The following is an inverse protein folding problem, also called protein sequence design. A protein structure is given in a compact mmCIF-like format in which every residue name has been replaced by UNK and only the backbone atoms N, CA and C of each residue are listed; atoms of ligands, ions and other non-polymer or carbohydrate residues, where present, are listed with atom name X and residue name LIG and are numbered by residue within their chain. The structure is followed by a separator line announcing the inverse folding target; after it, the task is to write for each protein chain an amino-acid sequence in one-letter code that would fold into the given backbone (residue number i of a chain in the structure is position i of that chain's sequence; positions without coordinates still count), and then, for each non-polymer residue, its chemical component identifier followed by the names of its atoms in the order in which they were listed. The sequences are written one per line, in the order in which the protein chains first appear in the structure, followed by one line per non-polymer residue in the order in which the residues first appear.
data_IF_178733967716
#
_entry.id   IF_178733967716
#
_cell.length_a   1.000
_cell.length_b   1.000
_cell.length_c   1.000
_cell.angle_alpha   90.00
_cell.angle_beta   90.00
_cell.angle_gamma   90.00
#
_symmetry.space_group_name_H-M   'P 1'
#
loop_
_entity.id
_entity.type
_entity.pdbx_description
1 polymer ?
#
# COMPACT_ATOMS: atom_id res chain seq x y z
N UNK A 1 -24.82 9.10 1.52
CA UNK A 1 -24.42 7.91 1.11
C UNK A 1 -22.84 7.78 2.05
N UNK A 2 -22.90 6.74 3.07
CA UNK A 2 -22.03 6.22 4.02
C UNK A 2 -21.03 6.20 3.51
N UNK A 3 -20.05 6.73 3.78
CA UNK A 3 -18.31 6.67 3.67
C UNK A 3 -17.87 5.26 3.99
N UNK A 4 -17.61 4.57 3.49
CA UNK A 4 -17.14 3.03 3.60
C UNK A 4 -16.09 3.37 4.93
N UNK A 5 -16.17 2.86 5.86
CA UNK A 5 -15.18 2.52 7.01
C UNK A 5 -13.72 2.38 6.68
N UNK A 6 -13.05 3.28 7.09
CA UNK A 6 -11.47 2.16 6.64
C UNK A 6 -11.16 0.93 8.06
N UNK A 7 -11.04 -0.07 7.54
CA UNK A 7 -11.08 -1.12 8.45
C UNK A 7 -9.36 -1.60 9.28
N UNK A 8 -9.20 -1.51 10.06
CA UNK A 8 -7.81 -2.07 11.15
C UNK A 8 -8.20 -3.29 12.05
N UNK A 9 -7.42 -3.99 11.54
CA UNK A 9 -6.88 -5.29 12.54
C UNK A 9 -5.79 -4.67 13.63
N UNK A 10 -6.35 -4.56 14.73
CA UNK A 10 -5.53 -4.51 16.31
C UNK A 10 -5.59 -5.60 16.88
N UNK A 11 -3.82 -5.93 16.65
CA UNK A 11 -3.25 -6.78 17.40
C UNK A 11 -2.70 -6.51 18.96
N UNK A 12 -3.52 -7.21 20.21
CA UNK A 12 -3.21 -6.48 21.78
C UNK A 12 -3.50 -7.47 22.70
N UNK A 13 -2.75 -7.61 23.54
CA UNK A 13 -2.99 -8.62 24.28
C UNK A 13 -3.62 -8.60 25.63
N UNK A 14 -3.55 -6.84 26.01
CA UNK A 14 -3.87 -6.12 26.89
C UNK A 14 -5.79 -6.04 26.88
N UNK A 15 -6.85 -6.80 26.63
CA UNK A 15 -8.12 -6.53 26.68
C UNK A 15 -8.52 -5.40 27.17
N UNK A 16 -8.40 -4.81 27.81
CA UNK A 16 -8.73 -3.76 28.35
C UNK A 16 -8.73 -2.54 28.02
N UNK A 17 -6.78 -2.23 27.53
CA UNK A 17 -6.40 -1.22 26.59
C UNK A 17 -6.68 -1.70 25.13
N UNK A 18 -7.16 -2.59 24.63
CA UNK A 18 -7.10 -2.85 23.59
C UNK A 18 -9.23 -2.19 23.05
N UNK A 19 -9.77 -2.78 23.94
CA UNK A 19 -11.00 -2.20 23.58
C UNK A 19 -11.33 -0.52 24.06
N UNK A 20 -10.49 0.27 24.80
CA UNK A 20 -10.07 1.37 25.11
C UNK A 20 -9.88 2.39 23.92
N UNK A 21 -8.62 1.82 22.95
CA UNK A 21 -8.43 1.97 21.79
C UNK A 21 -9.22 2.04 20.64
N UNK A 22 -9.95 1.22 21.03
CA UNK A 22 -10.91 0.14 19.97
C UNK A 22 -11.99 1.84 19.98
N UNK A 23 -12.81 2.10 21.03
CA UNK A 23 -13.69 2.74 21.00
C UNK A 23 -13.22 4.50 21.04
N UNK A 24 -12.13 4.85 21.11
CA UNK A 24 -11.27 5.72 20.40
C UNK A 24 -11.28 5.84 19.19
N UNK A 25 -10.87 4.76 18.45
CA UNK A 25 -10.50 4.78 16.90
C UNK A 25 -11.90 4.78 16.23
N UNK A 26 -12.64 4.21 16.54
CA UNK A 26 -14.34 4.46 16.17
C UNK A 26 -14.85 5.48 16.34
N UNK A 27 -14.98 6.17 17.43
CA UNK A 27 -15.55 7.37 17.48
C UNK A 27 -14.95 8.38 16.13
N UNK A 28 -13.53 8.18 15.94
CA UNK A 28 -13.05 8.63 14.31
C UNK A 28 -13.76 8.12 13.17
N UNK A 29 -14.30 7.32 13.27
CA UNK A 29 -15.15 6.39 11.86
C UNK A 29 -14.27 5.59 11.27
N UNK A 30 -13.37 5.25 11.96
CA UNK A 30 -12.94 3.85 11.78
C UNK A 30 -13.50 2.18 12.04
N UNK A 31 -13.30 1.47 11.83
CA UNK A 31 -13.95 -0.09 11.89
C UNK A 31 -12.92 -0.41 12.61
N UNK A 32 -12.57 -1.14 13.81
CA UNK A 32 -11.86 -1.81 14.08
C UNK A 32 -11.96 -3.23 14.73
N UNK A 33 -11.28 -4.37 14.62
CA UNK A 33 -11.01 -5.62 15.01
C UNK A 33 -10.21 -5.72 15.94
N UNK A 34 -10.54 -6.52 17.12
CA UNK A 34 -9.17 -7.09 17.84
C UNK A 34 -9.11 -8.43 17.90
N UNK A 35 -7.70 -9.03 17.75
CA UNK A 35 -6.77 -10.08 18.18
C UNK A 35 -6.23 -9.66 19.55
N UNK A 36 -6.10 -10.88 20.02
CA UNK A 36 -5.19 -11.04 21.20
C UNK A 36 -3.71 -11.50 21.19
N UNK A 37 -3.63 -12.50 20.28
CA UNK A 37 -2.50 -12.81 19.64
C UNK A 37 -1.98 -13.02 18.55
N UNK A 38 -0.36 -12.72 18.06
CA UNK A 38 0.05 -12.59 16.60
C UNK A 38 -0.27 -13.64 15.95
N UNK A 39 -0.33 -14.87 16.41
CA UNK A 39 -0.80 -15.97 15.88
C UNK A 39 -2.21 -15.42 14.69
N UNK A 40 -2.75 -15.23 15.56
CA UNK A 40 -4.18 -15.01 15.25
C UNK A 40 -4.58 -13.60 14.15
N UNK A 41 -3.18 -12.81 14.74
CA UNK A 41 -3.20 -11.62 13.85
C UNK A 41 -2.59 -11.70 12.30
N UNK A 42 -1.78 -12.58 12.59
CA UNK A 42 -1.57 -13.22 10.91
C UNK A 42 -2.59 -13.83 10.17
N UNK A 43 -3.09 -14.79 10.80
CA UNK A 43 -4.36 -15.82 10.20
C UNK A 43 -5.58 -14.12 9.52
N UNK A 44 -5.93 -13.84 10.47
CA UNK A 44 -6.74 -13.31 10.15
C UNK A 44 -6.24 -11.83 9.34
N UNK A 45 -4.93 -11.50 9.16
CA UNK A 45 -4.79 -10.23 8.40
C UNK A 45 -4.67 -10.91 6.86
N UNK A 46 -4.18 -12.74 6.53
CA UNK A 46 -4.57 -13.11 5.48
C UNK A 46 -5.64 -13.20 4.94
N UNK A 47 -7.04 -13.66 5.88
CA UNK A 47 -8.35 -13.54 5.00
C UNK A 47 -9.21 -12.45 5.00
N UNK A 48 -8.78 -11.50 6.01
CA UNK A 48 -9.92 -10.68 5.64
C UNK A 48 -8.87 -9.15 5.06
N UNK A 49 -7.64 -9.11 5.10
CA UNK A 49 -6.52 -8.12 4.52
C UNK A 49 -7.55 -6.23 4.78
N UNK A 50 -7.18 -5.94 6.19
CA UNK A 50 -7.63 -5.08 6.48
C UNK A 50 -6.67 -3.82 5.72
N UNK A 51 -7.31 -2.46 5.90
CA UNK A 51 -7.23 -1.18 5.63
C UNK A 51 -5.89 -0.66 5.89
N UNK A 52 -5.05 -1.06 7.15
CA UNK A 52 -4.49 -0.69 8.50
C UNK A 52 -4.16 -1.98 8.93
N UNK A 53 -2.98 -2.02 9.46
CA UNK A 53 -2.62 -2.96 10.49
C UNK A 53 -2.22 -2.15 12.32
N UNK A 54 -2.62 -2.68 12.76
CA UNK A 54 -2.21 -1.78 14.11
C UNK A 54 -1.75 -2.88 15.35
N UNK A 55 -0.35 -2.71 15.30
CA UNK A 55 0.36 -4.07 16.36
C UNK A 55 0.92 -3.64 17.09
N UNK A 56 0.40 -3.99 18.55
CA UNK A 56 1.26 -4.55 19.83
C UNK A 56 2.89 -5.04 19.57
N UNK A 57 3.66 -4.72 19.88
CA UNK A 57 5.25 -5.49 19.99
C UNK A 57 5.13 -6.68 20.75
N UNK A 58 4.79 -6.91 22.37
CA UNK A 58 4.78 -7.39 22.94
C UNK A 58 4.01 -8.70 23.41
N UNK A 59 3.26 -9.67 21.92
CA UNK A 59 2.05 -10.54 22.12
C UNK A 59 2.53 -11.81 22.21
N UNK A 60 1.52 -12.65 22.86
CA UNK A 60 1.84 -14.35 22.97
C UNK A 60 1.66 -15.02 21.17
N UNK A 61 2.68 -15.38 20.96
CA UNK A 61 2.37 -16.35 19.29
C UNK A 61 3.68 -15.54 18.99
N UNK A 62 3.59 -15.02 17.70
CA UNK A 62 4.22 -14.07 16.96
C UNK A 62 3.79 -12.81 17.85
N UNK A 63 5.18 -12.19 17.70
CA UNK A 63 5.43 -11.00 18.06
C UNK A 63 5.22 -9.54 16.98
N UNK A 64 5.36 -8.64 16.95
CA UNK A 64 4.67 -7.38 16.11
C UNK A 64 5.66 -7.10 14.86
N UNK A 65 6.90 -7.37 15.20
CA UNK A 65 8.28 -7.23 14.42
C UNK A 65 8.41 -8.26 13.32
N UNK A 66 7.74 -9.89 13.86
CA UNK A 66 7.43 -11.23 13.27
C UNK A 66 6.42 -10.57 12.54
N UNK A 67 6.02 -10.09 13.00
CA UNK A 67 4.33 -10.43 11.73
C UNK A 67 4.44 -8.83 10.90
N UNK A 68 5.41 -7.77 11.10
CA UNK A 68 5.55 -7.04 10.33
C UNK A 68 6.47 -7.02 9.17
N UNK A 69 7.42 -8.54 9.77
CA UNK A 69 8.33 -8.85 8.76
C UNK A 69 7.72 -9.69 7.54
N UNK A 70 6.76 -10.50 7.81
CA UNK A 70 5.64 -11.70 7.13
C UNK A 70 4.77 -10.97 6.84
N UNK A 71 4.25 -10.05 6.69
CA UNK A 71 3.68 -9.08 6.10
C UNK A 71 4.23 -8.37 4.68
N UNK A 72 5.47 -7.74 5.37
CA UNK A 72 6.41 -7.22 4.13
C UNK A 72 6.78 -8.04 3.29
N UNK A 73 6.96 -9.50 3.29
CA UNK A 73 7.42 -10.58 2.41
C UNK A 73 6.44 -9.97 1.32
N UNK A 74 5.21 -10.13 1.38
CA UNK A 74 3.89 -10.06 0.54
C UNK A 74 3.48 -8.99 0.18
N UNK A 75 3.45 -7.95 0.95
CA UNK A 75 2.66 -6.72 1.33
C UNK A 75 3.74 -5.44 1.24
N UNK A 76 3.79 -4.82 0.67
CA UNK A 76 4.63 -3.57 0.71
C UNK A 76 3.47 -2.33 0.85
N UNK A 77 2.31 -2.28 0.99
CA UNK A 77 0.91 -1.31 0.65
C UNK A 77 0.25 -1.38 2.03
N UNK A 78 0.02 -1.87 2.46
CA UNK A 78 -0.86 -2.00 3.76
C UNK A 78 0.16 -0.93 4.87
N UNK A 79 -0.93 -0.35 5.29
CA UNK A 79 -0.30 0.36 6.24
C UNK A 79 0.19 -0.18 7.83
N UNK A 80 1.56 -0.27 8.42
CA UNK A 80 1.79 -0.82 9.65
C UNK A 80 2.22 0.17 10.33
N UNK A 81 1.27 0.05 11.99
CA UNK A 81 1.64 1.13 12.65
C UNK A 81 1.93 0.19 14.03
N UNK A 82 2.91 0.44 14.40
CA UNK A 82 2.87 -0.23 15.71
C UNK A 82 2.69 0.69 16.85
N UNK A 83 2.12 0.11 17.96
CA UNK A 83 1.49 0.86 19.27
C UNK A 83 1.98 0.36 20.57
N UNK A 84 2.87 1.00 21.20
CA UNK A 84 3.31 0.05 21.91
C UNK A 84 3.67 0.57 23.14
N UNK A 85 3.79 -0.07 24.84
CA UNK A 85 4.51 0.52 25.78
C UNK A 85 6.16 0.53 25.74
N UNK A 86 6.39 -0.20 24.86
CA UNK A 86 7.78 -0.19 25.07
C UNK A 86 8.76 0.23 24.05
N UNK A 87 8.88 1.30 24.37
CA UNK A 87 9.68 2.37 23.92
C UNK A 87 10.92 2.35 23.82
N UNK A 88 11.49 1.36 23.52
CA UNK A 88 13.22 1.45 23.71
C UNK A 88 13.54 1.40 22.37
N UNK A 89 14.41 2.43 22.04
CA UNK A 89 15.10 2.70 20.89
C UNK A 89 15.68 1.62 19.54
N UNK A 90 16.26 0.99 20.67
CA UNK A 90 16.90 -0.23 19.92
C UNK A 90 15.03 -1.13 19.19
N UNK A 91 14.32 -1.60 19.90
CA UNK A 91 13.15 -1.76 19.30
C UNK A 91 12.45 -0.97 17.84
N UNK A 92 12.53 0.15 18.63
CA UNK A 92 11.44 1.12 17.37
C UNK A 92 12.86 0.98 15.68
N UNK A 93 13.55 1.46 15.99
CA UNK A 93 14.68 0.81 14.74
C UNK A 93 14.42 -0.49 14.19
N UNK A 94 14.13 -1.72 14.98
CA UNK A 94 14.14 -2.65 14.57
C UNK A 94 12.42 -2.77 13.67
N UNK A 95 11.22 -2.45 14.63
CA UNK A 95 10.49 -2.49 13.67
C UNK A 95 10.24 -1.52 12.16
N UNK A 96 11.09 -0.26 12.31
CA UNK A 96 10.95 1.01 11.17
C UNK A 96 11.61 0.23 10.13
N UNK A 97 12.82 -0.82 10.38
CA UNK A 97 13.65 -1.35 9.40
C UNK A 97 12.64 -2.57 8.95
N UNK A 98 12.07 -3.57 9.84
CA UNK A 98 11.57 -4.16 9.30
C UNK A 98 10.08 -3.90 8.71
N UNK A 99 9.81 -2.41 8.09
CA UNK A 99 9.09 -1.79 7.26
C UNK A 99 7.63 -1.46 7.82
N UNK A 100 7.47 -1.38 9.37
CA UNK A 100 6.77 -0.60 9.56
C UNK A 100 7.05 0.89 9.04
N UNK A 101 5.70 1.59 8.91
CA UNK A 101 5.33 2.84 8.36
C UNK A 101 5.44 4.04 9.89
N UNK A 102 5.21 3.40 11.08
CA UNK A 102 5.12 4.36 12.08
C UNK A 102 4.82 3.66 13.48
N UNK A 103 5.91 4.25 14.55
CA UNK A 103 5.93 3.69 15.87
C UNK A 103 5.49 4.81 16.74
N UNK A 104 4.46 4.42 17.91
CA UNK A 104 3.86 4.54 18.39
C UNK A 104 4.34 4.31 19.68
N UNK A 105 4.60 5.30 20.97
CA UNK A 105 4.22 4.89 22.29
C UNK A 105 2.93 5.13 23.11
N UNK A 106 2.76 4.11 23.40
CA UNK A 106 1.23 4.18 24.13
C UNK A 106 1.40 5.04 25.70
N UNK A 107 2.86 5.05 26.02
CA UNK A 107 2.48 6.52 26.72
C UNK A 107 2.22 8.08 26.49
N UNK A 108 1.99 8.17 25.24
CA UNK A 108 1.73 9.43 24.74
C UNK A 108 0.44 9.23 24.60
N UNK A 109 -0.06 10.77 24.43
CA UNK A 109 -1.32 10.94 24.30
C UNK A 109 -2.77 10.43 23.54
N UNK A 110 -3.81 10.10 23.58
CA UNK A 110 -4.58 9.26 22.57
C UNK A 110 -4.15 9.88 21.74
N UNK A 111 -4.28 11.02 21.72
CA UNK A 111 -4.74 12.45 19.93
C UNK A 111 -3.24 12.10 19.59
N UNK A 112 -2.53 11.71 19.56
CA UNK A 112 -1.31 11.24 18.80
C UNK A 112 -1.16 10.22 17.95
N UNK A 113 -1.97 9.06 18.76
CA UNK A 113 -2.76 7.80 17.57
C UNK A 113 -3.70 8.15 16.70
N UNK A 114 -4.38 9.06 17.30
CA UNK A 114 -5.29 9.62 16.21
C UNK A 114 -4.99 10.40 15.38
N UNK A 115 -3.83 11.60 15.27
CA UNK A 115 -3.89 12.26 14.29
C UNK A 115 -2.54 11.16 13.60
N UNK A 116 -1.75 10.26 13.68
CA UNK A 116 -1.08 9.44 12.86
C UNK A 116 -2.37 8.60 12.15
N UNK A 117 -3.71 7.92 12.88
CA UNK A 117 -4.23 7.04 11.84
C UNK A 117 -5.18 7.92 10.92
N UNK A 118 -5.71 9.56 11.39
CA UNK A 118 -5.90 10.53 10.34
C UNK A 118 -5.51 10.79 9.36
N UNK A 119 -4.02 10.63 9.54
CA UNK A 119 -2.71 10.90 8.12
C UNK A 119 -2.71 9.72 7.10
N UNK A 120 -3.17 8.30 7.85
CA UNK A 120 -2.73 7.37 7.26
C UNK A 120 -4.15 7.14 6.41
N UNK A 121 -5.50 7.65 7.12
CA UNK A 121 -6.65 7.52 6.32
C UNK A 121 -6.46 8.18 5.48
N UNK A 122 -6.00 9.24 5.45
CA UNK A 122 -6.03 10.37 4.06
C UNK A 122 -5.24 9.89 2.98
N UNK A 123 -3.79 8.95 3.42
CA UNK A 123 -3.16 8.56 2.42
C UNK A 123 -4.18 7.59 1.36
N UNK A 124 -4.92 6.55 2.69
CA UNK A 124 -5.68 5.71 1.90
C UNK A 124 -7.09 6.09 1.05
N UNK A 125 -7.18 7.18 1.21
CA UNK A 125 -8.24 7.88 0.41
C UNK A 125 -8.24 8.57 -1.08
N UNK A 126 -6.74 8.95 -1.16
CA UNK A 126 -5.91 9.42 -2.30
C UNK A 126 -5.35 8.55 -2.53
N UNK A 127 -5.54 7.12 -2.28
CA UNK A 127 -5.27 6.52 -3.14
C UNK A 127 -6.27 4.99 -3.96
N UNK A 128 -7.53 5.57 -2.59
CA UNK A 128 -8.89 5.01 -3.32
C UNK A 128 -9.27 5.50 -4.51
N UNK A 129 -9.23 7.51 -4.46
CA UNK A 129 -9.54 7.89 -5.35
C UNK A 129 -8.85 8.16 -6.60
N UNK A 130 -7.92 7.27 -7.11
CA UNK A 130 -7.33 6.71 -8.19
C UNK A 130 -8.31 5.70 -8.84
N UNK A 131 -8.43 6.11 -10.04
CA UNK A 131 -8.84 4.87 -10.67
C UNK A 131 -8.18 3.68 -10.82
N UNK A 132 -9.38 2.73 -10.37
CA UNK A 132 -8.72 1.39 -10.44
C UNK A 132 -8.73 0.59 -11.73
N UNK A 133 -9.84 1.11 -12.64
CA UNK A 133 -9.94 0.58 -13.74
C UNK A 133 -9.57 1.53 -15.23
N UNK A 134 -8.48 1.48 -15.68
CA UNK A 134 -8.00 2.71 -16.67
C UNK A 134 -8.03 1.72 -17.65
N UNK A 135 -8.87 2.82 -18.82
CA UNK A 135 -9.12 2.66 -20.11
C UNK A 135 -8.07 2.85 -20.76
N UNK A 136 -6.69 2.05 -21.03
CA UNK A 136 -5.59 2.14 -21.81
C UNK A 136 -5.58 2.87 -23.50
N UNK A 137 -6.55 2.11 -24.22
CA UNK A 137 -7.19 2.39 -25.56
C UNK A 137 -8.57 1.84 -25.83
N UNK A 138 -8.69 2.10 -27.09
CA UNK A 138 -10.14 1.10 -27.16
C UNK A 138 -9.70 -0.54 -27.26
N UNK A 139 -8.74 -1.01 -27.39
CA UNK A 139 -8.31 -2.25 -26.78
C UNK A 139 -8.25 -2.77 -25.88
N UNK A 140 -7.48 -2.01 -24.90
CA UNK A 140 -6.46 -2.13 -23.91
C UNK A 140 -7.32 -1.55 -22.81
N UNK A 141 -7.51 -2.47 -21.27
CA UNK A 141 -7.58 -1.81 -20.06
C UNK A 141 -7.27 -2.67 -19.10
N UNK A 142 -6.68 -1.95 -17.93
CA UNK A 142 -6.38 -2.58 -17.01
C UNK A 142 -6.70 -2.08 -15.48
N UNK A 143 -7.08 -3.09 -14.72
CA UNK A 143 -6.80 -2.94 -13.38
C UNK A 143 -6.16 -3.25 -12.57
N UNK A 144 -5.97 -2.46 -11.84
CA UNK A 144 -4.70 -2.08 -10.88
C UNK A 144 -4.95 -2.98 -9.48
N UNK A 145 -6.24 -2.78 -8.99
CA UNK A 145 -6.63 -4.05 -7.61
C UNK A 145 -6.18 -5.52 -8.22
N UNK A 146 -6.80 -6.05 -9.34
CA UNK A 146 -5.98 -7.16 -9.60
C UNK A 146 -5.10 -7.84 -10.41
N UNK A 147 -4.52 -6.47 -11.10
CA UNK A 147 -3.76 -6.23 -11.94
C UNK A 147 -3.65 -7.21 -12.92
N UNK A 148 -4.89 -6.72 -13.63
CA UNK A 148 -5.45 -7.27 -14.82
C UNK A 148 -5.31 -6.45 -15.82
N UNK A 149 -4.22 -6.77 -16.23
CA UNK A 149 -4.26 -6.43 -18.14
C UNK A 149 -5.53 -6.76 -19.23
N UNK A 150 -5.69 -6.69 -19.66
CA UNK A 150 -6.92 -7.13 -21.02
C UNK A 150 -6.69 -6.26 -22.31
N UNK A 151 -5.81 -6.89 -23.30
CA UNK A 151 -5.91 -6.39 -24.66
C UNK A 151 -6.64 -6.99 -25.69
N UNK A 152 -7.33 -6.56 -25.88
CA UNK A 152 -8.85 -7.45 -27.31
C UNK A 152 -9.44 -8.67 -26.77
N UNK A 153 -9.65 -8.73 -25.28
CA UNK A 153 -10.58 -9.86 -24.73
C UNK A 153 -9.47 -10.81 -24.17
N UNK A 154 -8.06 -10.69 -24.13
CA UNK A 154 -7.16 -11.56 -24.08
C UNK A 154 -6.66 -10.95 -22.46
N UNK A 155 -6.43 -11.85 -21.52
CA UNK A 155 -6.31 -11.14 -19.84
C UNK A 155 -4.93 -11.76 -20.06
N UNK A 156 -4.35 -10.93 -18.70
CA UNK A 156 -2.85 -11.44 -18.61
C UNK A 156 -2.48 -10.82 -17.07
N UNK A 157 -2.23 -11.28 -16.65
CA UNK A 157 -2.17 -11.28 -14.25
C UNK A 157 -0.52 -10.29 -14.83
N UNK A 158 -0.30 -9.02 -14.43
CA UNK A 158 0.64 -8.61 -13.99
C UNK A 158 1.50 -8.90 -12.78
N UNK A 159 2.68 -9.03 -12.86
CA UNK A 159 3.21 -9.32 -11.12
C UNK A 159 3.16 -8.08 -10.93
N UNK A 160 3.29 -8.37 -9.05
CA UNK A 160 2.91 -6.76 -8.66
C UNK A 160 3.61 -5.72 -8.60
N UNK A 161 4.94 -5.77 -8.72
CA UNK A 161 5.07 -4.48 -9.42
C UNK A 161 5.34 -3.87 -10.38
N UNK A 162 5.15 -4.72 -11.68
CA UNK A 162 5.46 -4.43 -12.80
C UNK A 162 3.69 -3.65 -12.95
N UNK A 163 2.24 -4.45 -12.33
CA UNK A 163 1.28 -3.42 -12.08
C UNK A 163 1.25 -2.28 -11.52
N UNK A 164 2.31 -2.15 -10.26
CA UNK A 164 2.23 -1.10 -9.39
C UNK A 164 2.83 0.01 -10.14
N UNK A 165 3.97 -0.35 -11.25
CA UNK A 165 4.75 0.41 -12.38
C UNK A 165 3.23 1.18 -13.11
N UNK A 166 2.66 0.23 -13.57
CA UNK A 166 1.98 0.62 -14.65
C UNK A 166 1.08 1.65 -14.13
N UNK A 167 0.53 1.23 -13.22
CA UNK A 167 -0.62 2.16 -12.22
C UNK A 167 0.12 3.42 -12.12
N UNK A 168 1.37 3.54 -11.53
CA UNK A 168 1.43 5.10 -11.09
C UNK A 168 1.92 5.83 -12.60
N UNK A 169 2.58 5.31 -13.88
CA UNK A 169 2.14 6.18 -14.83
C UNK A 169 1.00 6.45 -15.65
N UNK A 170 -0.17 5.40 -15.36
CA UNK A 170 -2.01 5.83 -15.68
C UNK A 170 -2.14 6.74 -14.95
N UNK A 171 -1.69 6.85 -13.50
CA UNK A 171 -2.33 8.07 -12.61
C UNK A 171 -1.71 9.45 -13.25
N UNK A 172 -0.47 9.72 -13.97
CA UNK A 172 0.19 10.99 -14.45
C UNK A 172 -0.75 11.70 -15.75
N UNK A 173 -1.30 10.56 -16.37
CA UNK A 173 -2.04 11.00 -17.35
C UNK A 173 -1.57 11.80 -18.56
N UNK A 174 -0.49 10.97 -19.16
CA UNK A 174 0.34 11.51 -20.27
C UNK A 174 1.54 12.65 -20.18
N UNK A 175 1.47 12.93 -18.59
CA UNK A 175 2.95 13.54 -18.10
C UNK A 175 4.08 12.36 -17.40
N UNK A 176 5.62 13.03 -17.64
CA UNK A 176 6.38 12.61 -16.81
C UNK A 176 6.56 12.48 -15.83
N UNK A 177 6.46 10.78 -15.53
CA UNK A 177 6.27 10.13 -14.05
C UNK A 177 8.42 10.09 -14.19
N UNK A 178 8.21 11.61 -12.71
CA UNK A 178 9.94 10.92 -12.78
C UNK A 178 10.55 9.88 -11.72
N UNK A 179 11.44 9.58 -11.55
CA UNK A 179 12.05 8.35 -11.49
C UNK A 179 11.98 8.70 -9.71
N UNK A 180 12.18 9.51 -9.03
CA UNK A 180 12.33 9.82 -7.69
C UNK A 180 10.40 8.96 -7.02
N UNK A 181 9.57 9.98 -7.97
CA UNK A 181 7.57 9.15 -7.73
C UNK A 181 7.70 8.09 -8.18
N UNK A 182 8.52 7.41 -8.96
CA UNK A 182 8.12 5.97 -9.44
C UNK A 182 8.91 5.38 -8.30
N UNK A 183 10.14 5.42 -7.95
CA UNK A 183 10.75 4.64 -6.73
C UNK A 183 10.34 4.47 -5.40
N UNK A 184 9.80 5.83 -4.90
CA UNK A 184 8.81 6.11 -3.97
C UNK A 184 7.69 5.51 -4.03
N UNK A 185 6.68 5.55 -5.36
CA UNK A 185 5.90 4.85 -5.38
C UNK A 185 5.47 3.44 -5.16
N UNK A 186 6.71 2.21 -5.32
CA UNK A 186 7.30 1.43 -5.90
C UNK A 186 7.41 0.57 -4.32
N UNK A 187 8.47 1.06 -3.74
CA UNK A 187 9.13 1.06 -2.64
C UNK A 187 8.83 1.60 -1.27
N UNK A 188 8.27 2.59 -1.33
CA UNK A 188 7.66 3.35 -0.04
C UNK A 188 9.28 4.31 0.42
N UNK A 189 10.21 4.35 0.02
CA UNK A 189 11.42 5.23 0.18
C UNK A 189 12.22 5.14 -0.93
N UNK A 190 12.70 6.58 -0.86
CA UNK A 190 13.89 7.06 -1.72
C UNK A 190 14.75 6.40 -1.75
N UNK A 191 15.21 5.26 -2.76
CA UNK A 191 16.55 4.72 -2.70
C UNK A 191 17.02 4.72 -4.13
N UNK A 192 18.29 5.53 -4.38
CA UNK A 192 19.06 6.01 -5.33
C UNK A 192 19.29 4.75 -6.12
N UNK A 193 19.64 3.23 -5.56
CA UNK A 193 20.19 2.47 -6.12
C UNK A 193 19.01 1.29 -6.51
N UNK A 194 17.68 1.62 -7.00
CA UNK A 194 16.71 1.70 -7.27
C UNK A 194 16.39 1.87 -8.97
N UNK A 195 17.18 2.83 -9.53
CA UNK A 195 16.85 3.21 -10.40
C UNK A 195 17.15 2.17 -11.75
N UNK A 196 18.45 1.33 -11.62
CA UNK A 196 18.11 0.30 -12.88
C UNK A 196 17.28 -0.70 -12.67
N UNK A 197 16.58 -0.49 -11.73
CA UNK A 197 15.37 -1.50 -11.53
C UNK A 197 14.08 -1.14 -12.03
N UNK A 198 13.78 0.48 -12.41
CA UNK A 198 12.49 0.89 -12.99
C UNK A 198 12.84 0.36 -14.53
N UNK A 199 14.00 0.14 -14.79
CA UNK A 199 14.57 0.15 -16.78
C UNK A 199 14.15 -1.24 -17.13
N UNK A 200 14.13 -2.34 -15.53
CA UNK A 200 13.53 -3.99 -15.97
C UNK A 200 12.23 -3.87 -16.02
N UNK A 201 11.21 -2.61 -14.80
CA UNK A 201 10.22 -2.67 -15.20
C UNK A 201 9.35 -2.53 -16.45
N UNK A 202 10.00 -1.05 -16.79
CA UNK A 202 9.28 -0.35 -18.28
C UNK A 202 9.37 -1.27 -19.15
N UNK A 203 10.78 -2.38 -19.16
CA UNK A 203 10.68 -3.20 -20.28
C UNK A 203 9.66 -4.40 -20.38
N UNK A 204 9.51 -5.36 -19.37
CA UNK A 204 8.53 -6.06 -18.87
C UNK A 204 6.97 -5.56 -19.52
N UNK A 205 6.82 -4.08 -18.53
CA UNK A 205 5.43 -3.55 -19.10
C UNK A 205 5.41 -3.52 -20.00
N UNK A 206 6.30 -3.05 -21.26
CA UNK A 206 6.35 -2.88 -22.41
C UNK A 206 6.32 -4.28 -23.61
N UNK A 207 6.73 -5.11 -22.56
CA UNK A 207 6.59 -6.78 -23.20
C UNK A 207 4.76 -7.20 -23.44
N UNK A 208 5.02 -6.89 -22.13
CA UNK A 208 3.06 -6.94 -22.21
C UNK A 208 2.01 -6.04 -23.04
N UNK A 209 2.32 -4.98 -23.35
CA UNK A 209 1.88 -4.00 -24.19
C UNK A 209 1.48 -4.26 -25.62
N UNK A 210 2.91 -5.26 -25.68
CA UNK A 210 3.27 -4.94 -27.42
C UNK A 210 1.87 -5.75 -28.07
N UNK A 211 1.20 -6.12 -27.67
CA UNK A 211 0.32 -6.43 -28.68
C UNK A 211 -0.86 -4.89 -29.02
N UNK A 212 -1.21 -4.55 -27.99
CA UNK A 212 -1.55 -2.74 -28.58
C UNK A 212 -0.48 -1.47 -29.04
N UNK A 213 -0.16 -1.54 -30.32
CA UNK A 213 0.54 -0.86 -30.74
C UNK A 213 0.19 0.79 -30.69
N UNK A 214 -1.06 1.56 -29.73
CA UNK A 214 -1.19 2.13 -29.69
C UNK A 214 -0.50 3.05 -28.37
N UNK A 215 0.13 1.60 -27.81
CA UNK A 215 0.20 1.84 -26.17
C UNK A 215 1.63 2.36 -26.27
N UNK A 216 2.14 3.29 -25.97
CA UNK A 216 3.55 3.11 -25.70
C UNK A 216 4.33 3.97 -24.15
N UNK A 217 5.31 3.52 -23.75
CA UNK A 217 5.67 3.72 -22.48
C UNK A 217 7.25 3.95 -23.00
N UNK A 218 7.56 5.53 -23.26
CA UNK A 218 8.90 6.15 -23.34
C UNK A 218 9.67 6.85 -22.26
N UNK A 219 11.13 6.77 -22.00
CA UNK A 219 11.74 7.61 -21.24
C UNK A 219 12.03 8.98 -21.22
N UNK A 220 11.63 9.93 -21.18
CA UNK A 220 11.84 11.15 -21.10
C UNK A 220 11.73 12.04 -19.72
N UNK A 221 13.11 13.02 -20.00
CA UNK A 221 13.12 14.04 -18.55
C UNK A 221 13.80 13.18 -17.81
N UNK A 222 14.63 12.12 -17.37
CA UNK A 222 14.78 11.88 -16.34
C UNK A 222 13.56 11.18 -15.64
N UNK A 223 12.40 10.45 -16.22
CA UNK A 223 11.38 9.80 -15.96
C UNK A 223 10.95 8.93 -17.08
N UNK A 224 9.60 8.42 -17.21
CA UNK A 224 9.02 7.21 -18.03
C UNK A 224 7.75 8.15 -18.08
N UNK A 225 7.55 8.24 -19.06
CA UNK A 225 6.33 8.84 -19.92
C UNK A 225 5.15 7.47 -20.59
N UNK A 226 3.71 7.43 -19.73
CA UNK A 226 2.44 6.24 -20.61
C UNK A 226 1.69 7.28 -21.58
N UNK A 227 1.86 7.02 -23.01
CA UNK A 227 1.33 7.43 -24.47
C UNK A 227 0.25 6.54 -24.63
N UNK A 228 -0.96 7.48 -24.82
CA UNK A 228 -2.07 6.58 -26.16
C UNK A 228 -1.93 7.36 -27.40
N UNK A 229 -2.09 6.83 -28.28
CA UNK A 229 -2.07 7.15 -29.57
C UNK A 229 -3.16 7.54 -29.98
N UNK A 230 -4.55 6.96 -29.70
CA UNK A 230 -6.34 7.42 -29.53
C UNK A 230 -6.24 8.64 -28.73
N UNK A 231 -5.16 9.33 -27.68
CA UNK A 231 -5.83 10.86 -27.14
C UNK A 231 -6.88 10.80 -25.92
N UNK A 232 -7.40 9.52 -26.20
CA UNK A 232 -8.78 9.35 -25.18
C UNK A 232 -8.11 7.96 -23.77
N UNK A 233 -7.44 8.86 -22.68
CA UNK A 233 -7.72 7.94 -21.37
C UNK A 233 -8.98 8.48 -20.75
N UNK A 234 -10.13 7.96 -21.12
CA UNK A 234 -11.66 8.33 -20.46
C UNK A 234 -10.66 7.71 -18.53
N UNK A 235 -11.45 8.46 -17.68
CA UNK A 235 -11.39 8.09 -16.33
C UNK A 235 -12.58 7.58 -15.42
#
# INVERSE_FOLDING_TARGET
MDEAKISILYAEDDEFGAKLTKTILEKENFEVEIVSDGSEAWKAYKERKPDILLLDLDMPGKDGLEITRLVREHDQQTPILVYTTHGEPAKEVAVLDAGADEFINKERPPEVLIAYMKRVREKIKKYMNIPHLYRLSDHTTYNSITRELIIDGITTQLKTIDGRFLQLLCAKNHEVSGKSYLIHGIWGKADINKESELKKYASRVRTNLKTDPTLKIEFRDEGYIFMSVSGHMQQ
#
